data_IF_100703186308
#
_entry.id   IF_100703186308
#
_cell.length_a   1.000
_cell.length_b   1.000
_cell.length_c   1.000
_cell.angle_alpha   90.00
_cell.angle_beta   90.00
_cell.angle_gamma   90.00
#
_symmetry.space_group_name_H-M   'P 1'
#
loop_
_entity.id
_entity.type
_entity.pdbx_description
1 polymer ?
#
# COMPACT_ATOMS: atom_id res chain seq x y z
N UNK A 1 -1.18 17.12 7.15
CA UNK A 1 -2.52 16.58 6.76
C UNK A 1 -2.63 15.01 6.25
N UNK A 2 -2.90 13.80 6.46
CA UNK A 2 -2.10 12.61 6.24
C UNK A 2 -3.77 12.78 5.11
N UNK A 3 -3.47 11.80 3.94
CA UNK A 3 -4.94 12.11 2.89
C UNK A 3 -4.99 10.54 3.01
N UNK A 4 -4.53 9.62 2.99
CA UNK A 4 -4.91 7.98 3.45
C UNK A 4 -4.10 7.30 3.93
N UNK A 5 -4.36 6.32 4.99
CA UNK A 5 -3.51 5.41 5.49
C UNK A 5 -4.09 4.18 5.54
N UNK A 6 -3.01 2.93 5.36
CA UNK A 6 -3.31 1.80 5.13
C UNK A 6 -2.53 1.24 6.22
N UNK A 7 -2.93 0.09 7.17
CA UNK A 7 -1.74 -0.79 8.00
C UNK A 7 -2.41 -2.06 8.37
N UNK A 8 -1.09 -2.99 8.25
CA UNK A 8 -1.54 -4.60 8.48
C UNK A 8 -2.22 -4.36 9.86
N UNK A 9 -2.17 -3.62 10.43
CA UNK A 9 -2.82 -3.99 11.90
C UNK A 9 -4.49 -4.08 11.66
N UNK A 10 -5.20 -3.14 10.51
CA UNK A 10 -6.73 -3.12 10.31
C UNK A 10 -7.21 -4.42 10.18
N UNK A 11 -7.94 -4.94 11.14
CA UNK A 11 -8.97 -6.31 11.44
C UNK A 11 -9.44 -6.18 9.80
N UNK A 12 -9.75 -5.46 9.20
CA UNK A 12 -10.28 -5.32 7.85
C UNK A 12 -9.34 -6.28 6.63
N UNK A 13 -8.41 -6.06 7.31
CA UNK A 13 -7.53 -7.24 5.80
C UNK A 13 -6.75 -8.54 6.62
N UNK A 14 -7.52 -8.82 7.34
CA UNK A 14 -7.39 -10.42 8.11
C UNK A 14 -5.86 -11.08 8.18
N UNK A 15 -4.81 -9.88 8.38
CA UNK A 15 -3.61 -10.16 8.02
C UNK A 15 -2.92 -9.48 9.14
N UNK A 16 -3.71 -9.21 10.28
CA UNK A 16 -3.37 -8.82 11.88
C UNK A 16 -1.78 -10.00 11.99
N UNK A 17 -0.70 -8.92 12.46
CA UNK A 17 0.20 -9.86 12.52
C UNK A 17 1.55 -9.71 11.29
N UNK A 18 1.12 -10.35 10.20
CA UNK A 18 1.84 -11.05 8.94
C UNK A 18 2.39 -10.22 8.29
N UNK A 19 3.89 -10.34 8.27
CA UNK A 19 4.29 -9.40 7.42
C UNK A 19 5.05 -10.17 6.28
N UNK A 20 4.30 -10.40 5.61
CA UNK A 20 4.37 -11.00 4.31
C UNK A 20 4.38 -10.54 2.81
N UNK A 21 4.53 -10.91 2.06
CA UNK A 21 4.46 -10.68 0.40
C UNK A 21 3.17 -10.21 0.17
N UNK A 22 2.03 -11.04 0.29
CA UNK A 22 0.87 -11.11 0.88
C UNK A 22 0.11 -10.21 1.53
N UNK A 23 0.45 -9.92 2.21
CA UNK A 23 0.00 -8.80 3.43
C UNK A 23 0.06 -7.33 2.59
N UNK A 24 1.33 -7.35 2.09
CA UNK A 24 1.91 -6.15 1.60
C UNK A 24 0.75 -5.71 0.46
N UNK A 25 0.92 -6.89 -0.53
CA UNK A 25 -0.28 -6.48 -1.47
C UNK A 25 -1.44 -5.98 -1.34
N UNK A 26 -2.14 -7.12 -0.22
CA UNK A 26 -3.54 -6.55 0.32
C UNK A 26 -3.26 -4.63 1.03
N UNK A 27 -2.61 -4.23 1.50
CA UNK A 27 -2.07 -3.19 2.39
C UNK A 27 -2.07 -2.25 0.89
N UNK A 28 -1.20 -2.66 0.13
CA UNK A 28 -0.96 -1.50 -1.28
C UNK A 28 -2.24 -1.21 -2.09
N UNK A 29 -3.31 -2.58 -2.26
CA UNK A 29 -4.65 -2.59 -3.09
C UNK A 29 -5.63 -1.55 -1.88
N UNK A 30 -5.74 -1.57 -0.55
CA UNK A 30 -6.58 -1.39 0.25
C UNK A 30 -6.01 0.52 0.12
N UNK A 31 -4.77 0.94 0.56
CA UNK A 31 -4.15 1.77 0.19
C UNK A 31 -4.54 2.80 -0.91
N UNK A 32 -4.44 2.22 -1.99
CA UNK A 32 -5.01 2.54 -3.57
C UNK A 32 -6.69 3.17 -3.79
N UNK A 33 -7.23 2.03 -3.02
CA UNK A 33 -8.69 2.65 -2.82
C UNK A 33 -8.96 3.96 -2.35
N UNK A 34 -8.60 3.71 -1.02
CA UNK A 34 -8.28 4.95 -0.35
C UNK A 34 -8.30 6.58 -1.02
N UNK A 35 -6.83 5.97 -1.43
CA UNK A 35 -5.93 7.36 -1.93
C UNK A 35 -6.93 7.70 -3.64
N UNK A 36 -7.64 6.74 -3.90
CA UNK A 36 -8.53 7.06 -4.99
C UNK A 36 -9.79 7.71 -4.55
N UNK A 37 -10.22 7.20 -3.80
CA UNK A 37 -11.29 8.12 -3.22
C UNK A 37 -10.76 9.62 -2.40
N UNK A 38 -9.57 9.98 -1.85
CA UNK A 38 -9.20 11.24 -1.71
C UNK A 38 -8.77 11.60 -2.60
N UNK A 39 -9.36 11.32 -4.15
CA UNK A 39 -8.68 12.12 -5.51
C UNK A 39 -6.94 11.95 -5.33
N UNK A 40 -6.62 11.54 -4.95
CA UNK A 40 -5.07 11.06 -5.49
C UNK A 40 -4.60 9.76 -6.46
N UNK A 41 -4.51 10.56 -7.52
CA UNK A 41 -4.01 9.86 -8.58
C UNK A 41 -2.34 9.64 -8.80
N UNK A 42 -1.54 10.51 -8.65
CA UNK A 42 -0.27 10.85 -8.90
C UNK A 42 0.63 10.87 -7.62
N UNK A 43 1.50 9.84 -7.00
CA UNK A 43 2.24 10.26 -5.77
C UNK A 43 3.82 9.97 -5.86
N UNK A 44 4.59 9.83 -5.27
CA UNK A 44 5.78 9.65 -4.89
C UNK A 44 5.84 8.56 -4.24
N UNK A 45 6.51 7.54 -4.43
CA UNK A 45 6.41 6.23 -4.04
C UNK A 45 8.21 6.14 -2.85
N UNK A 46 7.95 6.69 -1.60
CA UNK A 46 8.82 6.87 -0.76
C UNK A 46 8.95 5.84 -0.34
N UNK A 47 10.52 4.98 -0.28
CA UNK A 47 11.19 3.58 0.04
C UNK A 47 11.37 3.40 1.56
N UNK A 48 11.38 4.58 2.35
CA UNK A 48 11.61 4.84 3.33
C UNK A 48 13.48 3.68 3.49
N UNK A 49 14.37 4.63 2.98
CA UNK A 49 15.45 3.49 3.18
C UNK A 49 15.49 2.25 3.00
N UNK A 50 14.46 1.05 2.93
CA UNK A 50 14.14 -0.40 2.72
C UNK A 50 14.57 -0.33 1.18
N UNK A 51 15.57 -1.66 0.73
CA UNK A 51 15.73 -1.74 -0.53
C UNK A 51 14.22 -2.51 -1.23
N UNK A 52 14.33 -1.99 -2.54
CA UNK A 52 12.89 -1.91 -2.94
C UNK A 52 12.56 -3.83 -3.85
N UNK A 53 12.30 -4.26 -2.79
CA UNK A 53 12.42 -6.13 -2.79
C UNK A 53 11.24 -6.75 -1.82
N UNK A 54 10.98 -7.98 -2.17
CA UNK A 54 10.49 -8.77 -1.31
C UNK A 54 9.01 -7.75 -1.09
N UNK A 55 8.64 -7.62 0.01
CA UNK A 55 7.40 -7.08 0.55
C UNK A 55 7.07 -5.03 -0.10
N UNK A 56 8.10 -4.65 -0.31
CA UNK A 56 8.00 -3.46 -0.34
C UNK A 56 7.85 -3.30 -2.09
N UNK A 57 8.32 -3.97 -2.85
CA UNK A 57 8.02 -3.98 -4.23
C UNK A 57 6.26 -4.78 -4.53
N UNK A 58 6.00 -5.58 -3.56
CA UNK A 58 4.56 -6.06 -3.93
C UNK A 58 3.57 -5.14 -3.28
N UNK A 59 3.73 -4.18 -2.46
CA UNK A 59 3.17 -3.14 -2.11
C UNK A 59 3.08 -2.36 -3.08
N UNK A 60 4.19 -1.89 -3.98
CA UNK A 60 4.06 -0.83 -4.91
C UNK A 60 3.18 -1.47 -6.00
N UNK A 61 3.65 -2.62 -6.58
CA UNK A 61 2.68 -3.22 -7.73
C UNK A 61 1.10 -3.04 -6.98
N UNK A 62 1.00 -3.46 -6.61
CA UNK A 62 -0.64 -3.63 -5.73
C UNK A 62 -0.79 -1.81 -5.75
N UNK A 63 -0.45 -1.38 -5.38
CA UNK A 63 -0.87 -0.01 -5.42
C UNK A 63 -0.97 0.38 -6.85
N UNK A 64 -0.09 -0.01 -7.55
CA UNK A 64 -0.39 0.38 -9.23
C UNK A 64 -1.14 -0.02 -9.50
N UNK A 65 -1.78 -1.60 -9.29
CA UNK A 65 -2.72 -2.01 -9.57
C UNK A 65 -4.19 -1.41 -9.49
N UNK A 66 -3.73 -0.95 -8.60
CA UNK A 66 -5.04 -0.04 -7.68
C UNK A 66 -5.05 1.02 -7.94
N UNK A 67 -4.43 1.93 -9.03
CA UNK A 67 -4.68 2.96 -10.30
C UNK A 67 -3.93 4.29 -9.47
N UNK A 68 -2.90 4.04 -8.34
CA UNK A 68 -2.37 5.04 -8.25
C UNK A 68 -0.68 5.10 -9.14
N UNK A 69 -0.67 6.23 -9.74
CA UNK A 69 0.64 6.62 -11.20
C UNK A 69 1.75 7.08 -9.65
N UNK A 70 2.98 6.20 -9.70
CA UNK A 70 3.97 6.36 -8.77
C UNK A 70 5.37 5.73 -9.93
#
# INVERSE_FOLDING_TARGET
>A
VTLAAASSLEKSLGVVGKNNVDASSKVGKLLADRAKKAGVVECYFDRGGFLFHGGIKALADAAREGGLKF
#
